data_IF_300819078271
#
_entry.id   IF_300819078271
#
_cell.length_a   1.000
_cell.length_b   1.000
_cell.length_c   1.000
_cell.angle_alpha   90.00
_cell.angle_beta   90.00
_cell.angle_gamma   90.00
#
_symmetry.space_group_name_H-M   'P 1'
#
loop_
_entity.id
_entity.type
_entity.pdbx_description
1 polymer ?
#
# COMPACT_ATOMS: atom_id res chain seq x y z
N UNK A 1 1.38 2.16 7.11
CA UNK A 1 2.55 2.28 6.22
C UNK A 1 3.58 2.06 6.95
N UNK A 2 4.57 0.78 6.05
CA UNK A 2 5.97 1.07 6.73
C UNK A 2 7.36 0.71 5.99
N UNK A 3 8.45 -0.01 6.95
CA UNK A 3 9.91 0.44 5.76
C UNK A 3 9.47 -0.81 4.60
N UNK A 4 10.52 -0.69 3.73
CA UNK A 4 10.94 -1.46 2.52
C UNK A 4 12.80 -1.61 2.93
N UNK A 5 12.89 -2.73 3.33
CA UNK A 5 14.31 -3.04 3.61
C UNK A 5 15.23 -3.57 2.42
N UNK A 6 16.24 -3.96 2.30
CA UNK A 6 17.19 -4.76 2.06
C UNK A 6 17.76 -5.86 2.66
N UNK A 7 17.05 -7.08 2.68
CA UNK A 7 17.63 -8.25 3.77
C UNK A 7 18.89 -8.60 3.30
N UNK A 8 19.33 -8.33 1.71
CA UNK A 8 20.58 -8.99 1.42
C UNK A 8 22.35 -7.94 1.77
N UNK A 9 21.20 -6.83 1.85
CA UNK A 9 22.58 -5.76 2.27
C UNK A 9 22.30 -4.71 3.66
N UNK A 10 22.45 -5.45 4.79
CA UNK A 10 22.49 -5.24 6.11
C UNK A 10 21.20 -4.66 6.47
N UNK A 11 20.06 -5.07 5.90
CA UNK A 11 18.95 -4.40 6.02
C UNK A 11 18.60 -2.88 5.66
N UNK A 12 19.31 -2.35 4.54
CA UNK A 12 19.40 -0.85 4.03
C UNK A 12 18.00 -0.46 3.38
N UNK A 13 17.81 0.37 4.07
CA UNK A 13 16.34 1.50 4.12
C UNK A 13 15.95 1.29 2.33
N UNK A 14 15.03 0.90 1.77
CA UNK A 14 14.85 1.56 0.47
C UNK A 14 13.94 2.27 0.09
N UNK A 15 12.97 2.66 0.97
CA UNK A 15 11.71 3.26 0.96
C UNK A 15 10.98 3.05 1.95
N UNK A 16 9.74 3.22 1.49
CA UNK A 16 8.51 3.55 2.56
C UNK A 16 6.99 2.71 1.55
N UNK A 17 6.24 1.53 2.25
CA UNK A 17 5.14 1.19 0.86
C UNK A 17 3.63 1.31 1.99
N UNK A 18 2.70 1.47 1.50
CA UNK A 18 1.72 1.90 1.94
C UNK A 18 0.19 1.28 1.35
N UNK A 19 -0.82 1.19 1.78
CA UNK A 19 -2.40 0.86 0.99
C UNK A 19 -2.87 1.73 1.18
N UNK A 20 -3.22 2.28 0.19
CA UNK A 20 -4.31 3.19 0.01
C UNK A 20 -5.95 2.34 -0.11
N UNK A 21 -6.79 3.24 0.52
CA UNK A 21 -8.33 2.04 0.39
C UNK A 21 -8.96 3.76 0.14
N UNK A 22 -10.15 3.60 -1.11
CA UNK A 22 -10.95 4.31 -1.29
C UNK A 22 -12.61 4.19 -0.94
N UNK A 23 -13.17 5.07 -1.27
CA UNK A 23 -14.63 5.15 -1.04
C UNK A 23 -15.20 3.87 -1.25
N UNK A 24 -14.53 3.40 -2.28
CA UNK A 24 -15.43 1.88 -2.79
C UNK A 24 -14.78 0.65 -2.68
N UNK A 25 -14.38 1.01 -1.47
CA UNK A 25 -13.52 -0.44 -0.65
C UNK A 25 -12.03 -1.04 -1.70
N UNK A 26 -12.12 -0.70 -2.75
CA UNK A 26 -10.94 -0.56 -3.04
C UNK A 26 -9.39 -0.75 -2.74
N UNK A 27 -8.23 -1.08 -2.60
CA UNK A 27 -7.09 -1.40 -2.22
C UNK A 27 -6.18 -1.39 -3.34
N UNK A 28 -5.23 -0.80 -3.14
CA UNK A 28 -4.44 -0.68 -3.80
C UNK A 28 -2.54 -0.33 -2.59
N UNK A 29 -1.86 -0.65 -3.61
CA UNK A 29 -0.22 -0.52 -2.87
C UNK A 29 0.15 0.50 -3.45
N UNK A 30 0.91 0.70 -2.89
CA UNK A 30 2.02 1.92 -2.95
C UNK A 30 3.25 2.04 -2.23
N UNK A 31 4.07 2.32 -3.24
CA UNK A 31 5.91 2.99 -2.37
C UNK A 31 6.23 4.35 -2.47
N UNK A 32 7.10 4.77 -1.79
CA UNK A 32 7.95 5.68 -1.89
C UNK A 32 9.35 5.33 -1.71
N UNK A 33 9.96 5.75 -2.98
CA UNK A 33 11.34 5.45 -3.36
C UNK A 33 12.22 5.89 -2.11
N UNK A 34 13.36 5.67 -1.93
CA UNK A 34 14.59 6.29 -1.35
C UNK A 34 15.26 7.26 -1.81
N UNK A 35 14.95 7.35 -3.17
CA UNK A 35 15.91 8.16 -3.98
C UNK A 35 14.60 9.72 -3.85
N UNK A 36 13.74 9.84 -3.35
CA UNK A 36 12.38 10.28 -3.11
C UNK A 36 12.44 10.99 -1.88
N UNK A 37 12.98 9.72 -0.64
CA UNK A 37 12.82 9.81 0.43
C UNK A 37 13.05 11.11 1.37
N UNK A 38 13.76 11.80 1.24
CA UNK A 38 14.58 13.01 2.19
C UNK A 38 13.92 13.91 2.55
N UNK A 39 12.35 14.38 1.74
CA UNK A 39 11.42 15.51 2.11
C UNK A 39 10.04 14.53 2.07
N UNK A 40 10.41 13.42 1.48
CA UNK A 40 8.54 13.43 1.12
C UNK A 40 8.22 11.96 1.88
N UNK A 41 8.99 11.01 2.98
CA UNK A 41 9.03 10.17 3.44
C UNK A 41 7.58 10.10 4.70
N UNK A 42 8.07 11.62 5.33
CA UNK A 42 7.22 11.69 6.34
C UNK A 42 5.59 12.25 6.66
N UNK A 43 5.31 12.32 4.95
CA UNK A 43 4.17 12.87 4.80
C UNK A 43 2.48 11.84 4.87
N UNK A 44 3.18 10.79 4.67
CA UNK A 44 1.83 9.61 4.66
C UNK A 44 1.69 8.97 6.57
N UNK A 45 0.48 9.60 7.40
CA UNK A 45 0.48 8.73 8.49
C UNK A 45 -0.87 8.27 8.12
N UNK A 46 -1.03 6.84 8.88
CA UNK A 46 -2.06 6.09 8.54
C UNK A 46 -3.40 7.32 9.21
N UNK A 47 -4.83 6.49 8.37
CA UNK A 47 -5.60 6.92 8.69
C UNK A 47 -5.82 8.31 7.89
N UNK A 48 -4.96 8.78 7.29
CA UNK A 48 -5.18 10.11 6.75
C UNK A 48 -5.93 10.09 5.49
N UNK A 49 -6.16 11.17 4.96
CA UNK A 49 -6.73 10.65 3.60
C UNK A 49 -6.34 11.97 2.88
N UNK A 50 -5.45 11.28 1.57
CA UNK A 50 -4.70 12.00 0.63
C UNK A 50 -5.25 12.03 -0.69
N UNK A 51 -5.21 13.36 -1.83
CA UNK A 51 -5.42 13.59 -2.55
C UNK A 51 -3.85 12.80 -3.21
N UNK A 52 -3.89 11.88 -4.43
CA UNK A 52 -2.35 11.81 -4.36
C UNK A 52 -2.68 11.70 -5.95
N UNK A 53 -1.73 12.56 -6.82
CA UNK A 53 -2.02 12.91 -8.50
C UNK A 53 -0.75 13.22 -8.94
N UNK A 54 -0.26 12.19 -10.22
CA UNK A 54 0.66 12.47 -11.17
C UNK A 54 1.99 11.23 -10.48
N UNK A 55 0.86 10.27 -9.75
CA UNK A 55 1.72 9.76 -10.16
C UNK A 55 2.33 8.38 -10.60
N UNK A 56 3.13 7.47 -11.06
CA UNK A 56 3.34 6.35 -11.63
C UNK A 56 2.87 5.10 -11.52
N UNK A 57 2.16 4.10 -12.09
CA UNK A 57 2.08 2.57 -12.00
C UNK A 57 3.32 1.84 -12.25
N UNK A 58 3.20 0.96 -11.34
CA UNK A 58 4.40 -0.19 -11.55
C UNK A 58 3.66 -1.56 -11.68
N UNK A 59 4.00 -2.57 -11.94
CA UNK A 59 3.41 -3.92 -12.04
C UNK A 59 3.67 -4.75 -10.20
N UNK A 60 2.61 -5.16 -9.84
CA UNK A 60 2.93 -5.38 -8.84
C UNK A 60 3.10 -7.05 -8.69
N UNK A 61 4.01 -7.19 -8.16
CA UNK A 61 4.68 -8.33 -8.07
C UNK A 61 3.27 -9.47 -7.54
N UNK A 62 3.31 -10.32 -8.11
CA UNK A 62 2.37 -11.79 -8.01
C UNK A 62 2.48 -12.47 -6.31
N UNK A 63 4.15 -12.74 -6.48
CA UNK A 63 4.43 -13.18 -5.31
C UNK A 63 4.55 -12.68 -4.14
N UNK A 64 4.06 -11.00 -4.15
CA UNK A 64 4.58 -10.41 -2.50
C UNK A 64 3.47 -9.43 -2.84
N UNK A 65 2.22 -9.46 -3.62
CA UNK A 65 1.29 -8.55 -3.87
C UNK A 65 0.28 -8.99 -2.07
N UNK A 66 -0.30 -7.73 -1.73
CA UNK A 66 -1.04 -7.51 -0.70
C UNK A 66 -2.26 -7.38 -1.40
N UNK A 67 -2.75 -6.94 -2.12
CA UNK A 67 -3.78 -6.58 -3.13
C UNK A 67 -4.21 -7.38 -4.15
N UNK A 68 -5.55 -7.16 -4.95
CA UNK A 68 -6.00 -7.86 -5.91
C UNK A 68 -5.43 -7.15 -6.90
N UNK A 69 -4.86 -6.02 -7.11
CA UNK A 69 -4.80 -4.97 -8.17
C UNK A 69 -3.20 -5.15 -8.69
N UNK A 70 -3.28 -5.37 -10.14
CA UNK A 70 -2.12 -5.60 -11.24
C UNK A 70 -1.10 -4.93 -11.02
N UNK A 71 -1.36 -3.46 -10.49
CA UNK A 71 0.00 -2.20 -10.63
C UNK A 71 -0.61 -1.71 -9.03
N UNK A 72 0.82 -1.32 -8.74
CA UNK A 72 1.06 -0.83 -7.47
C UNK A 72 1.38 1.07 -8.02
N UNK A 73 1.05 2.26 -7.08
CA UNK A 73 1.18 3.46 -6.98
C UNK A 73 2.78 3.34 -6.86
N UNK A 74 3.49 3.90 -7.66
CA UNK A 74 4.61 4.45 -7.36
C UNK A 74 5.05 5.73 -7.35
N UNK A 75 5.70 6.83 -5.90
CA UNK A 75 5.60 7.74 -5.58
C UNK A 75 6.16 8.33 -6.44
N UNK A 76 7.07 9.80 -6.97
CA UNK A 76 7.82 10.22 -7.98
C UNK A 76 8.34 11.62 -7.47
N UNK A 77 9.40 12.53 -7.65
CA UNK A 77 9.24 14.00 -7.45
C UNK A 77 8.23 15.01 -7.74
N UNK A 78 7.71 14.01 -8.81
CA UNK A 78 6.72 14.92 -9.80
C UNK A 78 5.38 14.73 -9.08
N UNK A 79 5.33 13.86 -8.50
CA UNK A 79 3.53 13.13 -7.65
C UNK A 79 3.30 14.52 -6.47
N UNK A 80 2.12 14.69 -6.72
CA UNK A 80 1.01 15.58 -6.18
C UNK A 80 0.67 14.99 -4.80
N UNK A 81 0.94 15.41 -3.59
CA UNK A 81 0.43 14.74 -2.48
C UNK A 81 -0.53 15.57 -1.86
N UNK A 82 -1.20 16.09 -1.28
CA UNK A 82 -2.20 16.84 -0.66
C UNK A 82 -3.04 16.42 0.68
N UNK A 83 -3.02 16.46 1.77
CA UNK A 83 -3.84 16.03 3.11
C UNK A 83 -4.94 16.61 2.86
N UNK A 84 -6.35 16.15 3.01
CA UNK A 84 -7.67 16.76 2.84
C UNK A 84 -8.11 16.65 4.63
N UNK A 85 -8.12 17.67 4.58
CA UNK A 85 -8.76 18.12 6.25
C UNK A 85 -10.10 18.00 6.70
N UNK A 86 -11.10 18.40 5.35
CA UNK A 86 -12.22 17.67 4.54
C UNK A 86 -13.03 17.01 5.34
N UNK A 87 -14.33 17.02 5.61
CA UNK A 87 -15.51 15.86 5.77
C UNK A 87 -15.73 15.55 4.72
N UNK A 88 -14.55 14.64 3.97
CA UNK A 88 -14.94 14.28 2.19
C UNK A 88 -16.33 12.44 3.03
N UNK A 89 -17.26 12.08 2.24
CA UNK A 89 -17.75 11.16 2.20
C UNK A 89 -17.12 10.01 3.11
N UNK A 90 -17.42 8.93 3.92
CA UNK A 90 -16.52 8.64 4.61
C UNK A 90 -15.70 7.09 3.78
N UNK A 91 -14.34 7.47 3.13
CA UNK A 91 -13.86 6.18 3.34
C UNK A 91 -13.84 5.56 4.67
N UNK A 92 -14.04 4.18 4.67
CA UNK A 92 -13.97 3.28 5.42
C UNK A 92 -12.38 3.66 6.08
N UNK A 93 -11.92 3.62 8.03
CA UNK A 93 -10.60 3.92 8.00
C UNK A 93 -10.17 2.32 8.21
N UNK A 94 -10.89 1.14 7.90
CA UNK A 94 -10.52 -0.27 7.63
C UNK A 94 -11.75 -1.37 7.10
N UNK A 95 -10.62 -2.40 6.70
CA UNK A 95 -11.79 -3.35 6.24
C UNK A 95 -10.96 -4.60 6.66
N UNK A 96 -11.80 -5.22 7.40
CA UNK A 96 -11.87 -6.58 7.78
C UNK A 96 -12.19 -7.93 6.61
N UNK A 97 -11.63 -8.66 6.51
CA UNK A 97 -12.43 -10.05 5.85
C UNK A 97 -12.29 -11.39 6.98
N UNK A 98 -13.17 -11.67 7.65
CA UNK A 98 -12.83 -12.14 8.69
C UNK A 98 -13.03 -13.71 8.18
N UNK A 99 -12.44 -14.82 8.36
CA UNK A 99 -12.15 -16.23 8.05
C UNK A 99 -12.50 -17.04 9.32
N UNK A 100 -12.84 -18.17 9.05
CA UNK A 100 -13.38 -18.96 9.84
C UNK A 100 -12.18 -20.03 9.97
N UNK A 101 -11.72 -20.32 11.20
CA UNK A 101 -10.80 -21.21 11.71
C UNK A 101 -10.69 -22.20 10.23
N UNK A 102 -11.53 -23.12 10.11
CA UNK A 102 -11.54 -24.17 9.11
C UNK A 102 -11.01 -23.60 7.91
N UNK A 103 -11.67 -22.24 7.33
CA UNK A 103 -10.78 -21.76 6.20
C UNK A 103 -9.50 -21.59 6.33
N UNK A 104 -9.00 -20.95 7.44
CA UNK A 104 -7.54 -20.72 7.65
C UNK A 104 -6.72 -21.90 7.44
N UNK A 105 -7.05 -23.10 8.02
CA UNK A 105 -6.35 -24.58 7.72
C UNK A 105 -6.23 -24.31 6.19
N UNK A 106 -7.36 -24.60 5.73
CA UNK A 106 -7.70 -24.53 4.20
C UNK A 106 -6.56 -23.78 3.47
N UNK A 107 -6.60 -22.85 3.80
CA UNK A 107 -5.70 -21.25 2.74
C UNK A 107 -3.91 -21.52 3.68
N UNK A 108 -3.98 -21.47 4.55
CA UNK A 108 -2.19 -22.40 4.89
C UNK A 108 -2.21 -23.69 3.97
N UNK A 109 -2.92 -24.37 3.63
CA UNK A 109 -2.35 -25.46 2.95
C UNK A 109 -2.57 -25.31 1.43
N UNK A 110 -3.25 -23.79 0.71
CA UNK A 110 -3.13 -23.07 -0.27
C UNK A 110 -1.49 -22.51 -1.15
N UNK A 111 -1.38 -23.15 -2.57
CA UNK A 111 -0.32 -22.54 -2.92
C UNK A 111 -0.22 -21.47 -3.98
N UNK A 112 -1.61 -20.44 -3.66
CA UNK A 112 -1.90 -19.58 -4.08
C UNK A 112 -1.63 -18.25 -3.62
N UNK A 113 -1.20 -17.34 -3.86
CA UNK A 113 -0.60 -16.09 -3.16
C UNK A 113 -1.81 -14.89 -3.37
N UNK A 114 -2.50 -15.19 -2.16
CA UNK A 114 -3.64 -14.32 -2.13
C UNK A 114 -5.12 -15.28 -2.73
N UNK A 115 -6.32 -15.00 -2.03
CA UNK A 115 -7.29 -15.44 -2.43
C UNK A 115 -7.92 -14.95 -3.52
N UNK A 116 -8.08 -14.87 -4.52
CA UNK A 116 -8.58 -13.61 -6.04
C UNK A 116 -10.15 -13.77 -5.11
#
# INVERSE_FOLDING_TARGET
VWPITNHKNKDAFLGTTFICLDIQEQKMEGKVPISTSDTMYQRFEERKIYHIRYFNLLPNNQRYRLTDQPYIINIKETTTITLIQENIAPIPSYIFRPQRYTQLISLASETNFLPG
#
